data_IF_999418931408
#
_entry.id   IF_999418931408
#
_cell.length_a   1.000
_cell.length_b   1.000
_cell.length_c   1.000
_cell.angle_alpha   90.00
_cell.angle_beta   90.00
_cell.angle_gamma   90.00
#
_symmetry.space_group_name_H-M   'P 1'
#
loop_
_entity.id
_entity.type
_entity.pdbx_description
1 polymer ?
#
# COMPACT_ATOMS: atom_id res chain seq x y z
N UNK A 1 10.25 -20.36 -2.19
CA UNK A 1 9.55 -19.19 -1.88
C UNK A 1 8.68 -18.70 -3.08
N UNK A 2 7.89 -18.23 -3.23
CA UNK A 2 6.77 -18.05 -4.52
C UNK A 2 7.71 -17.01 -5.00
N UNK A 3 8.00 -15.95 -4.95
CA UNK A 3 8.91 -15.10 -5.41
C UNK A 3 9.74 -16.05 -6.18
N UNK A 4 10.66 -16.66 -5.50
CA UNK A 4 11.78 -17.63 -6.58
C UNK A 4 11.55 -18.60 -7.42
N UNK A 5 9.76 -18.41 -7.24
CA UNK A 5 9.70 -19.76 -8.16
C UNK A 5 9.58 -18.71 -9.52
N UNK A 6 8.62 -17.48 -8.96
CA UNK A 6 8.57 -16.30 -10.25
C UNK A 6 9.39 -15.77 -11.07
N UNK A 7 10.71 -16.06 -10.07
CA UNK A 7 11.96 -15.34 -11.08
C UNK A 7 12.82 -16.50 -11.74
N UNK A 8 12.26 -17.70 -11.08
CA UNK A 8 12.97 -18.82 -11.98
C UNK A 8 11.93 -18.99 -13.78
N UNK A 9 10.67 -18.83 -13.04
CA UNK A 9 10.37 -18.78 -14.17
C UNK A 9 10.13 -17.97 -15.65
N UNK A 10 10.54 -16.82 -15.08
CA UNK A 10 10.97 -14.84 -16.16
C UNK A 10 12.69 -15.83 -16.48
N UNK A 11 13.48 -16.24 -15.77
CA UNK A 11 14.46 -16.66 -16.16
C UNK A 11 14.51 -18.02 -17.38
N UNK A 12 13.63 -18.91 -17.14
CA UNK A 12 13.30 -19.93 -17.77
C UNK A 12 12.59 -19.41 -19.13
N UNK A 13 11.85 -18.26 -18.94
CA UNK A 13 11.12 -17.80 -20.07
C UNK A 13 12.13 -16.84 -21.00
N UNK A 14 12.94 -16.10 -20.29
CA UNK A 14 13.44 -16.01 -21.51
C UNK A 14 14.68 -17.14 -21.88
N UNK A 15 15.28 -17.61 -21.22
CA UNK A 15 16.32 -18.89 -21.72
C UNK A 15 15.30 -19.59 -22.98
N UNK A 16 14.16 -19.85 -22.65
CA UNK A 16 13.65 -20.41 -24.16
C UNK A 16 13.31 -19.88 -25.42
N UNK A 17 13.65 -18.35 -25.60
CA UNK A 17 13.99 -17.75 -26.56
C UNK A 17 14.94 -18.12 -27.52
N UNK A 18 15.96 -18.42 -26.53
CA UNK A 18 17.39 -18.93 -27.17
C UNK A 18 17.07 -20.20 -27.86
N UNK A 19 17.75 -20.11 -29.29
CA UNK A 19 17.84 -21.95 -29.51
C UNK A 19 18.96 -22.75 -29.02
N UNK A 20 18.19 -23.70 -28.85
CA UNK A 20 18.69 -24.97 -27.67
C UNK A 20 20.07 -25.34 -28.42
N UNK A 21 20.63 -25.24 -29.71
CA UNK A 21 21.86 -25.19 -29.71
C UNK A 21 22.97 -24.33 -29.13
N UNK A 22 22.51 -22.80 -28.92
CA UNK A 22 23.11 -21.55 -28.33
C UNK A 22 23.07 -21.76 -27.05
N UNK A 23 22.52 -22.48 -26.52
CA UNK A 23 22.09 -22.16 -24.84
C UNK A 23 23.80 -22.73 -24.18
N UNK A 24 23.97 -23.77 -24.73
CA UNK A 24 25.31 -24.28 -24.09
C UNK A 24 26.94 -23.10 -24.06
N UNK A 25 26.68 -22.52 -25.43
CA UNK A 25 27.44 -21.51 -25.86
C UNK A 25 27.41 -20.23 -24.93
N UNK A 26 25.79 -20.31 -24.50
CA UNK A 26 25.44 -18.79 -23.74
C UNK A 26 25.66 -18.88 -22.72
N UNK A 27 25.87 -19.87 -21.68
CA UNK A 27 26.47 -20.64 -20.34
C UNK A 27 27.90 -20.18 -20.43
N UNK A 28 28.71 -20.30 -21.43
CA UNK A 28 30.33 -20.44 -21.84
C UNK A 28 30.65 -18.53 -21.70
N UNK A 29 29.88 -18.24 -22.37
CA UNK A 29 30.58 -16.99 -23.13
C UNK A 29 30.46 -15.51 -22.28
N UNK A 30 31.00 -14.40 -22.37
CA UNK A 30 31.09 -12.92 -21.88
C UNK A 30 29.75 -12.65 -21.09
N UNK A 31 29.07 -13.26 -22.43
CA UNK A 31 26.76 -13.05 -21.98
C UNK A 31 26.96 -13.53 -20.62
N UNK A 32 27.32 -14.73 -19.90
CA UNK A 32 27.16 -15.28 -18.82
C UNK A 32 27.03 -13.72 -17.81
N UNK A 33 28.11 -13.31 -17.68
CA UNK A 33 28.52 -11.75 -16.31
C UNK A 33 27.37 -10.82 -16.54
N UNK A 34 27.08 -10.74 -18.25
CA UNK A 34 26.16 -9.77 -18.60
C UNK A 34 25.36 -10.08 -18.14
N UNK A 35 24.06 -11.30 -18.11
CA UNK A 35 23.10 -11.96 -18.07
C UNK A 35 22.57 -11.85 -16.31
N UNK A 36 23.80 -12.12 -16.23
CA UNK A 36 23.94 -12.14 -14.28
C UNK A 36 23.61 -10.78 -13.54
N UNK A 37 24.16 -9.92 -14.37
CA UNK A 37 24.73 -8.30 -13.90
C UNK A 37 23.17 -7.84 -14.16
N UNK A 38 22.65 -7.75 -15.07
CA UNK A 38 21.38 -7.33 -15.76
C UNK A 38 19.85 -7.92 -15.62
N UNK A 39 20.17 -9.44 -15.40
CA UNK A 39 18.93 -9.87 -14.77
C UNK A 39 18.58 -10.59 -13.23
N UNK A 40 19.95 -11.32 -12.73
CA UNK A 40 20.15 -12.28 -12.26
C UNK A 40 20.33 -11.49 -10.77
N UNK A 41 21.07 -10.12 -10.65
CA UNK A 41 21.84 -9.17 -9.83
C UNK A 41 19.99 -8.49 -9.28
N UNK A 42 19.28 -7.93 -10.35
CA UNK A 42 18.50 -7.33 -9.91
C UNK A 42 16.96 -8.20 -9.75
N UNK A 43 16.91 -9.16 -9.99
CA UNK A 43 16.23 -10.51 -8.80
C UNK A 43 16.55 -10.87 -7.43
N UNK A 44 18.02 -11.09 -7.64
CA UNK A 44 18.32 -11.30 -6.32
C UNK A 44 18.54 -10.12 -5.59
N UNK A 45 18.57 -8.82 -5.84
CA UNK A 45 18.69 -7.47 -4.81
C UNK A 45 16.58 -7.62 -4.68
N UNK A 46 15.80 -7.90 -5.33
CA UNK A 46 14.35 -7.84 -4.91
C UNK A 46 14.28 -8.84 -4.07
N UNK A 47 15.07 -10.55 -4.20
CA UNK A 47 13.99 -11.06 -3.22
C UNK A 47 14.97 -10.75 -1.62
N UNK A 48 16.21 -10.09 -2.10
CA UNK A 48 17.09 -10.10 -0.66
C UNK A 48 15.83 -8.83 0.32
N UNK A 49 15.43 -7.92 -0.43
CA UNK A 49 15.03 -6.81 -0.02
C UNK A 49 13.70 -7.26 0.22
N UNK A 50 12.72 -8.44 -0.49
CA UNK A 50 11.60 -9.18 -0.16
C UNK A 50 12.01 -9.75 1.68
N UNK A 51 12.87 -10.82 1.60
CA UNK A 51 13.42 -11.74 2.77
C UNK A 51 13.90 -10.60 3.93
N UNK A 52 14.73 -9.07 3.54
CA UNK A 52 14.76 -8.37 4.71
C UNK A 52 13.47 -7.91 5.13
N UNK A 53 12.11 -7.54 4.56
CA UNK A 53 11.06 -6.96 4.55
C UNK A 53 10.49 -8.13 5.31
N UNK A 54 10.63 -9.67 4.75
CA UNK A 54 10.16 -10.25 6.04
C UNK A 54 10.50 -10.47 7.36
N UNK A 55 11.59 -10.88 7.26
CA UNK A 55 12.43 -11.34 8.14
C UNK A 55 12.30 -9.81 9.27
N UNK A 56 12.29 -8.67 8.93
CA UNK A 56 11.99 -7.48 9.90
C UNK A 56 10.54 -6.37 9.78
N UNK A 57 9.38 -7.54 9.99
CA UNK A 57 8.18 -6.93 9.44
C UNK A 57 7.98 -5.76 10.29
N UNK A 58 8.29 -6.11 11.53
CA UNK A 58 7.90 -5.47 12.56
C UNK A 58 8.85 -4.70 13.61
N UNK A 59 9.70 -5.56 14.29
CA UNK A 59 10.81 -5.56 15.09
C UNK A 59 11.32 -3.94 15.25
N UNK A 60 11.66 -3.27 14.38
CA UNK A 60 12.38 -2.04 14.67
C UNK A 60 11.49 -0.73 13.92
N UNK A 61 10.52 -1.03 14.05
CA UNK A 61 9.56 0.25 13.97
C UNK A 61 9.23 0.93 15.41
N UNK A 62 9.79 1.96 15.83
CA UNK A 62 9.73 2.67 17.45
C UNK A 62 8.01 2.35 17.49
N UNK A 63 7.50 1.75 18.48
CA UNK A 63 6.15 1.80 18.47
C UNK A 63 6.15 3.12 19.89
N UNK A 64 7.07 3.70 20.13
CA UNK A 64 7.03 5.24 20.49
C UNK A 64 7.11 6.33 19.42
N UNK A 65 5.09 6.49 19.12
CA UNK A 65 4.94 7.47 19.25
C UNK A 65 5.13 7.81 20.93
N UNK A 66 5.51 8.61 21.68
CA UNK A 66 5.99 8.78 22.87
C UNK A 66 4.27 9.89 22.90
N UNK A 67 3.18 9.49 23.79
CA UNK A 67 2.07 10.24 23.61
C UNK A 67 2.00 11.50 24.67
N UNK A 68 3.07 12.64 23.91
CA UNK A 68 3.16 13.90 24.55
C UNK A 68 1.98 14.61 24.55
N UNK A 69 0.83 14.38 23.56
CA UNK A 69 -0.57 14.68 23.76
C UNK A 69 -1.36 13.66 24.10
N UNK A 70 -2.66 14.46 24.76
CA UNK A 70 -3.50 13.24 25.44
C UNK A 70 -3.96 12.49 24.54
N UNK A 71 -4.85 11.46 24.62
CA UNK A 71 -5.84 10.33 23.80
C UNK A 71 -6.90 11.05 23.36
N UNK A 72 -6.75 11.41 22.22
CA UNK A 72 -7.38 12.22 21.10
C UNK A 72 -8.36 10.53 20.61
N UNK A 73 -9.61 10.88 20.62
CA UNK A 73 -10.67 10.02 20.25
C UNK A 73 -10.73 9.95 18.76
N UNK A 74 -11.23 9.44 17.53
CA UNK A 74 -11.69 9.33 16.76
C UNK A 74 -12.06 10.27 16.23
N UNK A 75 -13.48 10.42 16.93
CA UNK A 75 -14.22 11.31 16.43
C UNK A 75 -13.67 13.02 17.61
N UNK A 76 -13.09 12.67 18.24
CA UNK A 76 -12.57 14.32 17.98
C UNK A 76 -11.74 14.74 17.02
N UNK A 77 -11.16 13.84 16.58
CA UNK A 77 -10.20 13.79 15.34
C UNK A 77 -11.24 14.87 14.28
N UNK A 78 -12.20 13.80 13.87
CA UNK A 78 -13.11 14.05 13.09
C UNK A 78 -14.04 15.67 12.76
N UNK A 79 -14.32 16.05 14.49
CA UNK A 79 -14.90 17.62 14.77
C UNK A 79 -13.29 18.33 14.75
N UNK A 80 -12.30 17.80 14.74
CA UNK A 80 -10.89 18.83 14.47
C UNK A 80 -10.39 19.08 13.19
N UNK A 81 -11.02 18.11 12.09
CA UNK A 81 -10.45 17.77 10.47
C UNK A 81 -11.48 18.72 10.28
N UNK A 82 -12.74 18.54 10.56
CA UNK A 82 -13.69 19.79 9.73
C UNK A 82 -13.63 21.10 10.08
N UNK A 83 -12.96 21.24 11.15
CA UNK A 83 -12.62 23.03 11.24
C UNK A 83 -11.92 23.38 10.11
N UNK A 84 -11.24 22.87 9.57
CA UNK A 84 -10.79 23.03 8.52
C UNK A 84 -10.84 22.94 6.68
N UNK A 85 -12.28 22.66 7.25
CA UNK A 85 -12.62 22.28 5.85
C UNK A 85 -13.19 23.69 5.02
N UNK A 86 -12.45 24.11 3.75
CA UNK A 86 -13.09 25.01 3.43
C UNK A 86 -14.77 24.87 2.02
N UNK A 87 -15.79 25.64 2.66
CA UNK A 87 -17.16 25.36 2.46
C UNK A 87 -17.16 26.34 1.48
N UNK A 88 -16.37 27.10 0.69
CA UNK A 88 -16.86 28.17 -0.72
C UNK A 88 -17.79 27.45 -1.12
N UNK A 89 -18.32 26.57 -1.67
CA UNK A 89 -19.36 26.11 -2.68
C UNK A 89 -20.56 26.11 -2.00
N UNK A 90 -21.28 27.37 -2.53
CA UNK A 90 -22.35 27.26 -2.11
C UNK A 90 -23.95 26.89 -2.79
N UNK A 91 -23.69 26.28 -3.90
CA UNK A 91 -24.18 25.82 -5.02
C UNK A 91 -24.67 24.51 -4.08
N UNK A 92 -26.03 24.08 -4.12
CA UNK A 92 -27.00 22.85 -3.92
C UNK A 92 -26.55 21.88 -4.91
N UNK A 93 -24.91 21.35 -5.20
CA UNK A 93 -24.78 20.55 -6.00
C UNK A 93 -24.81 18.80 -4.57
N UNK A 94 -25.84 17.96 -5.32
CA UNK A 94 -25.70 16.96 -4.16
C UNK A 94 -24.58 16.32 -4.60
N UNK A 95 -23.98 15.96 -3.59
CA UNK A 95 -23.00 15.46 -3.17
C UNK A 95 -21.69 15.64 -3.76
N UNK A 96 -21.39 17.03 -3.53
CA UNK A 96 -20.29 17.86 -3.90
C UNK A 96 -19.43 17.87 -3.08
N UNK A 97 -19.67 17.76 -1.37
CA UNK A 97 -18.53 17.38 -0.53
C UNK A 97 -17.82 15.84 -0.72
N UNK A 98 -18.75 14.54 -0.98
CA UNK A 98 -18.36 13.25 -1.07
C UNK A 98 -17.78 13.50 -1.93
N UNK A 99 -17.77 14.02 -3.43
CA UNK A 99 -17.09 14.27 -4.73
C UNK A 99 -15.71 14.93 -3.89
N UNK A 100 -15.87 15.89 -3.35
CA UNK A 100 -14.36 16.86 -2.95
C UNK A 100 -13.50 15.55 -2.09
N UNK A 101 -14.02 15.35 -1.21
CA UNK A 101 -13.41 13.86 -0.17
C UNK A 101 -12.56 13.13 -0.72
N UNK A 102 -13.39 12.67 -2.19
CA UNK A 102 -13.27 11.50 -2.61
C UNK A 102 -12.08 11.49 -3.72
N UNK A 103 -11.78 12.56 -4.25
CA UNK A 103 -11.22 13.22 -5.25
C UNK A 103 -9.53 13.56 -4.40
N UNK A 104 -9.63 14.36 -3.08
CA UNK A 104 -8.68 14.64 -2.25
C UNK A 104 -7.64 13.00 -1.80
N UNK A 105 -8.76 12.26 -1.32
CA UNK A 105 -8.50 11.02 -0.96
C UNK A 105 -7.39 10.38 -1.48
N UNK A 106 -7.53 10.81 -2.82
CA UNK A 106 -6.93 9.81 -4.14
C UNK A 106 -5.83 10.49 -4.75
N UNK A 107 -5.79 12.51 -4.04
CA UNK A 107 -4.85 13.29 -4.47
C UNK A 107 -4.00 12.43 -3.69
N UNK A 108 -4.08 12.35 -2.46
CA UNK A 108 -2.85 12.32 -0.64
C UNK A 108 -2.68 10.54 -1.18
N UNK A 109 -3.67 10.12 -1.47
CA UNK A 109 -3.11 8.38 -1.90
C UNK A 109 -1.76 8.29 -3.15
N UNK A 110 -1.82 9.26 -4.18
CA UNK A 110 -1.01 9.23 -5.18
C UNK A 110 0.44 9.73 -4.64
N UNK A 111 0.06 11.05 -3.81
CA UNK A 111 1.38 11.41 -3.10
C UNK A 111 1.98 10.41 -2.46
N UNK A 112 1.68 9.93 -1.46
CA UNK A 112 1.89 8.52 -0.72
C UNK A 112 2.76 7.45 -1.90
N UNK A 113 2.04 6.91 -2.80
CA UNK A 113 2.56 6.27 -3.43
C UNK A 113 3.43 6.57 -3.99
N UNK A 114 3.89 8.07 -4.69
CA UNK A 114 4.86 8.95 -5.15
C UNK A 114 5.95 8.82 -4.51
N UNK A 115 6.04 8.90 -2.77
CA UNK A 115 7.21 8.47 -1.83
C UNK A 115 7.38 7.31 -2.26
N UNK A 116 6.87 5.96 -2.34
CA UNK A 116 7.05 5.18 -2.35
C UNK A 116 7.99 4.70 -3.93
N UNK A 117 7.67 5.59 -4.27
CA UNK A 117 8.05 5.22 -5.89
C UNK A 117 9.48 5.38 -6.36
N UNK A 118 9.76 6.95 -5.54
CA UNK A 118 11.06 7.25 -5.48
C UNK A 118 12.15 6.34 -4.44
N UNK A 119 11.21 5.98 -3.45
CA UNK A 119 12.41 5.52 -2.90
C UNK A 119 12.87 3.53 -3.71
N UNK A 120 11.97 3.30 -4.14
CA UNK A 120 12.01 1.77 -5.07
C UNK A 120 12.88 2.07 -6.33
N UNK A 121 12.44 3.09 -6.94
CA UNK A 121 13.03 3.49 -8.74
C UNK A 121 13.83 4.47 -8.60
N UNK A 122 14.25 5.24 -7.85
CA UNK A 122 15.04 6.47 -7.44
C UNK A 122 15.95 6.57 -6.84
N UNK A 123 16.15 5.95 -5.88
CA UNK A 123 17.27 5.55 -5.08
C UNK A 123 17.08 6.60 -4.09
N UNK A 124 15.77 7.18 -3.56
CA UNK A 124 15.41 8.23 -2.26
C UNK A 124 15.48 7.27 -1.22
N UNK A 125 16.23 8.14 0.01
CA UNK A 125 15.83 7.14 1.47
C UNK A 125 14.32 7.56 1.92
N UNK A 126 13.89 6.46 2.55
CA UNK A 126 11.96 6.50 2.74
C UNK A 126 11.96 7.28 4.12
N UNK A 127 11.46 8.50 3.42
CA UNK A 127 10.95 9.37 4.82
C UNK A 127 9.67 9.17 5.19
N UNK A 128 9.67 8.46 6.79
CA UNK A 128 8.45 8.13 7.51
C UNK A 128 7.72 9.03 7.79
N UNK A 129 8.09 10.24 8.43
CA UNK A 129 7.55 11.26 8.71
C UNK A 129 6.97 12.02 7.70
N UNK A 130 7.11 12.35 6.32
CA UNK A 130 6.70 12.45 5.13
C UNK A 130 5.72 11.64 4.99
N UNK A 131 5.64 10.46 4.62
CA UNK A 131 4.70 9.08 4.62
C UNK A 131 3.74 9.43 5.46
N UNK A 132 3.97 9.90 7.35
CA UNK A 132 3.03 9.68 8.05
C UNK A 132 1.88 11.18 7.92
N UNK A 133 2.59 11.90 7.13
CA UNK A 133 1.95 13.20 6.92
C UNK A 133 1.09 12.98 5.91
N UNK A 134 1.12 12.16 4.88
CA UNK A 134 0.12 12.17 3.66
C UNK A 134 -0.76 11.28 4.28
N UNK A 135 -0.72 9.93 5.05
CA UNK A 135 -1.76 9.45 5.99
C UNK A 135 -2.42 10.02 6.51
N UNK A 136 -2.44 11.24 7.24
CA UNK A 136 -2.82 12.35 7.70
C UNK A 136 -3.68 13.22 6.83
N UNK A 137 -3.23 13.48 5.79
CA UNK A 137 -4.38 14.21 5.05
C UNK A 137 -5.08 13.25 4.49
N UNK A 138 -4.91 11.69 3.97
CA UNK A 138 -5.94 10.74 3.74
C UNK A 138 -6.41 10.64 4.73
N UNK A 139 -6.85 10.97 5.82
CA UNK A 139 -7.76 10.52 6.76
C UNK A 139 -8.30 12.06 7.26
N UNK A 140 -7.85 12.75 6.65
CA UNK A 140 -8.24 14.38 6.90
C UNK A 140 -9.55 13.93 5.54
N UNK A 141 -8.90 13.99 4.36
CA UNK A 141 -10.61 13.14 3.39
C UNK A 141 -11.06 12.35 3.37
N UNK A 142 -11.27 11.36 4.60
CA UNK A 142 -11.58 10.30 5.43
C UNK A 142 -12.80 10.83 6.02
N UNK A 143 -12.43 11.86 6.48
CA UNK A 143 -13.19 12.46 7.78
C UNK A 143 -14.43 13.24 7.61
N UNK A 144 -13.90 14.32 5.95
CA UNK A 144 -14.96 14.95 5.91
C UNK A 144 -15.67 13.73 4.47
N UNK A 145 -15.28 13.20 4.36
CA UNK A 145 -16.41 12.28 2.78
C UNK A 145 -17.43 11.61 4.05
N UNK A 146 -16.75 11.58 4.95
CA UNK A 146 -17.51 10.73 5.97
C UNK A 146 -18.76 11.37 6.76
N UNK A 147 -18.75 12.98 7.50
CA UNK A 147 -19.93 13.81 7.60
C UNK A 147 -20.09 13.86 6.72
N UNK A 148 -19.88 14.07 5.14
CA UNK A 148 -20.54 14.63 4.23
C UNK A 148 -21.80 13.39 3.81
N UNK A 149 -21.43 12.08 3.86
CA UNK A 149 -22.76 10.80 3.83
C UNK A 149 -23.56 10.85 5.60
N UNK A 150 -23.14 11.96 6.05
CA UNK A 150 -23.72 12.18 7.60
C UNK A 150 -23.18 10.89 8.61
N UNK A 151 -22.36 10.22 8.61
CA UNK A 151 -21.70 8.85 9.15
C UNK A 151 -20.52 9.86 9.95
N UNK A 152 -20.62 9.04 11.82
CA UNK A 152 -19.19 9.34 12.49
C UNK A 152 -18.13 8.43 11.91
N UNK A 153 -16.63 9.05 11.88
CA UNK A 153 -15.52 8.14 11.61
C UNK A 153 -15.79 6.85 12.59
N UNK A 154 -15.89 6.86 13.94
CA UNK A 154 -15.76 5.01 14.95
C UNK A 154 -17.18 4.38 14.25
N UNK A 155 -18.89 5.30 13.09
CA UNK A 155 -19.07 3.91 13.42
C UNK A 155 -19.03 3.46 12.09
N UNK A 156 -18.07 4.20 11.02
CA UNK A 156 -17.40 3.78 9.69
C UNK A 156 -16.38 2.76 10.12
N UNK A 157 -15.59 2.87 11.12
CA UNK A 157 -14.70 1.79 11.99
C UNK A 157 -15.34 0.89 12.24
N UNK A 158 -16.14 0.90 13.16
CA UNK A 158 -16.96 -0.21 14.15
C UNK A 158 -18.08 -0.74 12.56
N UNK A 159 -18.46 -0.63 11.40
CA UNK A 159 -19.01 -1.44 10.52
C UNK A 159 -17.75 -1.67 9.58
N UNK A 160 -16.55 -1.20 9.56
CA UNK A 160 -15.62 -2.38 8.82
C UNK A 160 -15.34 -3.41 9.79
N UNK A 161 -15.19 -3.19 11.28
CA UNK A 161 -14.42 -3.92 11.78
C UNK A 161 -15.34 -5.45 11.68
N UNK A 162 -16.74 -5.50 12.06
CA UNK A 162 -17.44 -6.33 12.15
C UNK A 162 -17.63 -6.89 10.30
N UNK A 163 -17.35 -6.20 9.40
CA UNK A 163 -17.45 -6.95 8.41
C UNK A 163 -16.30 -8.00 8.35
N UNK A 164 -15.25 -7.22 8.90
CA UNK A 164 -13.77 -8.26 9.21
C UNK A 164 -14.27 -9.34 9.55
N UNK A 165 -14.39 -9.25 10.61
CA UNK A 165 -14.59 -10.16 11.49
C UNK A 165 -15.56 -11.24 10.91
N UNK A 166 -17.12 -10.83 10.49
CA UNK A 166 -17.77 -11.84 9.45
C UNK A 166 -16.92 -12.97 8.89
N UNK A 167 -15.99 -12.00 8.09
CA UNK A 167 -15.63 -12.32 7.04
C UNK A 167 -14.43 -13.39 7.27
N UNK A 168 -13.88 -12.85 8.31
CA UNK A 168 -12.42 -13.42 8.78
C UNK A 168 -12.58 -13.79 10.61
N UNK A 169 -13.26 -14.92 11.01
CA UNK A 169 -13.51 -14.84 12.30
C UNK A 169 -12.14 -15.43 13.60
N UNK A 170 -11.36 -16.03 12.85
CA UNK A 170 -10.56 -16.36 13.43
C UNK A 170 -8.63 -15.63 12.56
N UNK A 171 -9.51 -14.59 11.75
CA UNK A 171 -8.23 -14.12 11.64
C UNK A 171 -7.93 -14.08 9.63
N UNK A 172 -7.21 -13.37 9.25
CA UNK A 172 -6.91 -13.83 8.09
C UNK A 172 -6.86 -14.88 7.49
N UNK A 173 -7.75 -15.58 5.89
CA UNK A 173 -7.06 -16.90 5.23
C UNK A 173 -7.57 -16.42 3.59
N UNK A 174 -6.76 -17.17 3.16
CA UNK A 174 -6.46 -16.69 2.02
C UNK A 174 -7.27 -17.30 1.48
N UNK A 175 -8.33 -18.55 1.32
CA UNK A 175 -9.31 -19.22 0.55
C UNK A 175 -10.71 -18.56 0.91
N UNK A 176 -10.73 -17.87 1.99
CA UNK A 176 -11.98 -17.25 2.08
C UNK A 176 -12.15 -15.47 1.13
N UNK A 177 -10.45 -15.58 0.86
CA UNK A 177 -10.48 -13.95 0.61
C UNK A 177 -10.33 -14.67 -0.95
N UNK A 178 -10.11 -15.72 -1.58
CA UNK A 178 -10.69 -16.49 -3.02
C UNK A 178 -11.93 -16.57 -3.60
N UNK A 179 -12.61 -17.05 -2.50
CA UNK A 179 -14.39 -17.86 -2.71
C UNK A 179 -14.75 -16.71 -1.47
N UNK A 180 -15.02 -15.73 -1.99
CA UNK A 180 -15.62 -14.89 -1.58
C UNK A 180 -17.46 -15.20 -1.66
N UNK A 181 -18.33 -14.74 -0.56
CA UNK A 181 -19.78 -15.39 -0.37
C UNK A 181 -20.07 -14.04 -1.47
N UNK A 182 -21.52 -14.58 -2.35
CA UNK A 182 -21.82 -13.00 -3.07
C UNK A 182 -22.50 -12.38 -2.27
N UNK A 183 -22.89 -12.17 -0.63
CA UNK A 183 -23.61 -11.30 0.09
C UNK A 183 -22.36 -10.15 1.06
N UNK A 184 -21.10 -10.50 0.47
CA UNK A 184 -19.84 -10.40 1.07
C UNK A 184 -19.27 -8.86 0.30
N UNK A 185 -20.01 -8.08 0.70
CA UNK A 185 -19.83 -6.43 -0.33
C UNK A 185 -18.90 -5.48 0.37
#
# INVERSE_FOLDING_TARGET
SMLTAMACIDLMAEIRKIPFWKRERFWKSQYEKQVLEEIVEPINQRIILYELARKHPYENIPTTCKKEHGTMTINEYQALALRTESRITTDPIPYIRVLEGLMGLNGEAGEAIDIMKKVLFQGHEFDREHMAKELGDIAWYLAVSADAIGYDLETIFQMNVDKLKARYPDGFDSEHSQHRSSDDI
#
